data_IF_667474303651
#
_entry.id   IF_667474303651
#
_cell.length_a   1.000
_cell.length_b   1.000
_cell.length_c   1.000
_cell.angle_alpha   90.00
_cell.angle_beta   90.00
_cell.angle_gamma   90.00
#
_symmetry.space_group_name_H-M   'P 1'
#
loop_
_entity.id
_entity.type
_entity.pdbx_description
1 polymer ?
#
# COMPACT_ATOMS: atom_id res chain seq x y z
N UNK A 1 -26.50 -11.65 -24.99
CA UNK A 1 -25.96 -12.98 -24.36
C UNK A 1 -24.18 -12.36 -24.08
N UNK A 2 -24.42 -11.90 -22.80
CA UNK A 2 -22.93 -11.48 -21.92
C UNK A 2 -22.28 -12.19 -21.34
N UNK A 3 -21.71 -13.03 -22.30
CA UNK A 3 -20.53 -14.31 -21.77
C UNK A 3 -19.67 -13.82 -21.01
N UNK A 4 -19.91 -13.32 -19.91
CA UNK A 4 -18.49 -13.51 -18.74
C UNK A 4 -17.38 -14.39 -18.77
N UNK A 5 -16.18 -14.04 -19.37
CA UNK A 5 -15.23 -15.16 -19.09
C UNK A 5 -14.86 -15.05 -17.55
N UNK A 6 -15.17 -16.62 -17.01
CA UNK A 6 -15.05 -17.23 -15.41
C UNK A 6 -13.42 -16.28 -15.54
N UNK A 7 -12.54 -16.12 -16.02
CA UNK A 7 -11.61 -15.64 -15.83
C UNK A 7 -10.87 -14.04 -15.07
N UNK A 8 -12.62 -13.14 -15.33
CA UNK A 8 -12.63 -11.57 -15.12
C UNK A 8 -12.55 -11.65 -13.24
N UNK A 9 -13.35 -12.95 -12.61
CA UNK A 9 -14.33 -12.86 -11.43
C UNK A 9 -12.43 -13.14 -10.33
N UNK A 10 -11.39 -13.66 -11.44
CA UNK A 10 -10.68 -13.64 -10.28
C UNK A 10 -9.06 -12.74 -10.75
N UNK A 11 -9.20 -11.72 -11.59
CA UNK A 11 -8.52 -11.23 -12.03
C UNK A 11 -7.77 -10.38 -10.63
N UNK A 12 -6.49 -10.51 -10.54
CA UNK A 12 -5.53 -9.66 -9.67
C UNK A 12 -6.09 -8.06 -10.23
N UNK A 13 -6.26 -7.36 -9.40
CA UNK A 13 -6.98 -5.68 -9.27
C UNK A 13 -5.56 -5.12 -9.80
N UNK A 14 -5.32 -3.73 -10.69
CA UNK A 14 -4.50 -3.05 -10.97
C UNK A 14 -4.50 -2.08 -9.48
N UNK A 15 -2.90 -1.42 -9.83
CA UNK A 15 -2.91 -0.55 -8.91
C UNK A 15 -3.84 0.35 -9.14
N UNK A 16 -4.36 0.68 -9.98
CA UNK A 16 -5.01 2.31 -10.27
C UNK A 16 -6.70 1.84 -9.71
N UNK A 17 -6.98 0.43 -10.23
CA UNK A 17 -8.12 0.07 -9.35
C UNK A 17 -7.98 0.15 -7.92
N UNK A 18 -7.22 -0.23 -7.31
CA UNK A 18 -6.60 -0.28 -5.79
C UNK A 18 -6.97 1.15 -5.48
N UNK A 19 -6.10 2.42 -5.75
CA UNK A 19 -6.54 3.79 -5.67
C UNK A 19 -7.66 4.61 -5.56
N UNK A 20 -8.44 3.75 -7.06
CA UNK A 20 -9.95 3.85 -6.75
C UNK A 20 -10.73 3.38 -6.22
N UNK A 21 -10.44 2.48 -5.21
CA UNK A 21 -11.08 1.74 -3.82
C UNK A 21 -10.78 2.65 -3.12
N UNK A 22 -9.29 2.96 -2.51
CA UNK A 22 -9.19 3.49 -2.02
C UNK A 22 -9.91 4.92 -1.66
N UNK A 23 -9.80 5.70 -2.44
CA UNK A 23 -10.49 6.97 -2.53
C UNK A 23 -11.93 6.83 -2.25
N UNK A 24 -13.09 6.06 -3.12
CA UNK A 24 -14.06 5.97 -2.81
C UNK A 24 -14.07 5.33 -1.27
N UNK A 25 -12.85 4.93 -0.75
CA UNK A 25 -13.66 4.59 1.15
C UNK A 25 -13.05 5.46 1.60
N UNK A 26 -12.57 6.19 1.34
CA UNK A 26 -12.00 7.62 2.16
C UNK A 26 -13.07 8.61 1.56
N UNK A 27 -13.33 8.70 0.40
CA UNK A 27 -14.92 10.04 0.19
C UNK A 27 -16.19 9.57 1.34
N UNK A 28 -15.98 8.31 1.50
CA UNK A 28 -17.50 7.51 2.28
C UNK A 28 -17.03 7.31 3.43
N UNK A 29 -15.81 8.05 3.82
CA UNK A 29 -15.51 7.82 5.51
C UNK A 29 -15.58 6.46 5.84
N UNK A 30 -14.95 5.18 5.50
CA UNK A 30 -15.04 3.71 5.72
C UNK A 30 -13.88 3.70 5.66
N UNK A 31 -12.91 4.33 5.74
CA UNK A 31 -11.82 3.76 5.90
C UNK A 31 -11.12 4.23 7.46
N UNK A 32 -10.93 2.88 7.58
CA UNK A 32 -9.81 2.96 9.19
C UNK A 32 -8.56 2.18 8.97
N UNK A 33 -7.81 2.61 10.32
CA UNK A 33 -5.73 2.52 10.26
C UNK A 33 -5.72 1.24 9.51
N UNK A 34 -6.34 -0.35 9.79
CA UNK A 34 -6.06 -1.35 9.37
C UNK A 34 -5.77 -1.33 8.12
N UNK A 35 -7.36 -1.31 7.79
CA UNK A 35 -7.53 -0.99 6.41
C UNK A 35 -6.89 0.25 5.15
N UNK A 36 -6.66 1.05 5.93
CA UNK A 36 -5.67 2.27 5.11
C UNK A 36 -4.05 1.50 5.02
N UNK A 37 -3.60 0.98 6.09
CA UNK A 37 -2.13 0.14 5.92
C UNK A 37 -2.23 -0.66 5.19
N UNK A 38 -3.06 -1.78 5.34
CA UNK A 38 -2.88 -3.20 4.36
C UNK A 38 -3.35 -2.62 2.71
N UNK A 39 -4.08 -1.35 2.66
CA UNK A 39 -4.03 -1.49 1.01
C UNK A 39 -2.93 -0.56 0.43
N UNK A 40 -2.29 0.54 1.41
CA UNK A 40 -0.87 1.12 1.07
C UNK A 40 0.42 0.67 0.70
N UNK A 41 0.17 -0.34 1.78
CA UNK A 41 1.52 -1.14 2.16
C UNK A 41 1.22 -2.09 0.47
N UNK A 42 0.11 -2.80 0.02
CA UNK A 42 0.21 -3.40 -1.23
C UNK A 42 0.37 -2.51 -2.38
N UNK A 43 -0.26 -1.42 -2.45
CA UNK A 43 -0.08 -0.83 -3.57
C UNK A 43 1.52 0.44 -3.39
N UNK A 44 2.23 0.68 -2.47
CA UNK A 44 3.34 0.53 -2.15
C UNK A 44 5.07 0.03 -2.42
N UNK A 45 4.27 -1.28 -2.17
CA UNK A 45 4.84 -2.82 -2.68
C UNK A 45 4.71 -2.82 -4.20
N UNK A 46 3.65 -2.68 -5.19
CA UNK A 46 3.79 -2.83 -6.76
C UNK A 46 3.99 -1.79 -7.17
N UNK A 47 4.24 -0.66 -6.63
CA UNK A 47 4.91 0.44 -7.05
C UNK A 47 6.37 0.83 -7.12
N UNK A 48 6.84 -0.01 -6.31
CA UNK A 48 8.22 -0.17 -5.97
C UNK A 48 9.27 -1.19 -6.71
N UNK A 49 8.18 -1.86 -7.02
CA UNK A 49 8.48 -2.98 -8.19
C UNK A 49 9.26 -2.73 -9.57
N UNK A 50 10.21 -2.32 -9.92
CA UNK A 50 11.02 -2.06 -11.30
C UNK A 50 10.68 -2.88 -12.73
N UNK A 51 10.51 -2.37 -13.99
CA UNK A 51 10.61 -0.95 -13.81
C UNK A 51 9.41 -1.19 -13.98
N UNK A 52 9.17 0.86 -13.64
CA UNK A 52 7.66 1.15 -12.86
C UNK A 52 6.89 2.00 -14.01
N UNK A 53 6.32 0.47 -14.08
CA UNK A 53 5.06 0.44 -15.35
C UNK A 53 4.40 1.26 -15.36
N UNK A 54 3.57 2.60 -14.48
CA UNK A 54 2.81 3.26 -14.62
C UNK A 54 3.22 4.47 -13.68
N UNK A 55 3.67 5.50 -14.31
CA UNK A 55 4.24 7.10 -13.60
C UNK A 55 2.36 7.89 -13.45
N UNK A 56 1.90 7.51 -13.86
CA UNK A 56 0.49 7.72 -13.42
C UNK A 56 -0.27 7.55 -12.14
N UNK A 57 0.01 6.12 -12.41
CA UNK A 57 -0.38 5.76 -10.52
C UNK A 57 0.78 5.59 -9.81
N UNK A 58 1.95 6.00 -9.91
CA UNK A 58 2.86 6.77 -8.65
C UNK A 58 2.02 8.24 -8.69
N UNK A 59 2.12 8.86 -9.41
CA UNK A 59 1.37 10.38 -9.39
C UNK A 59 0.26 10.11 -7.95
N UNK A 60 -0.60 9.42 -8.86
CA UNK A 60 -2.04 9.47 -7.75
C UNK A 60 -1.86 8.83 -6.21
N UNK A 61 -0.80 7.97 -6.56
CA UNK A 61 -0.88 7.41 -4.96
C UNK A 61 0.09 8.57 -4.09
N UNK A 62 0.97 9.47 -5.06
CA UNK A 62 1.39 10.65 -4.09
C UNK A 62 0.70 11.55 -3.72
N UNK A 63 -0.63 11.88 -4.14
CA UNK A 63 -1.66 13.01 -4.23
C UNK A 63 -2.86 11.93 -2.77
N UNK A 64 -3.07 10.86 -3.10
CA UNK A 64 -3.71 10.05 -1.91
C UNK A 64 -2.30 10.04 -0.54
N UNK A 65 -1.30 10.00 -0.92
CA UNK A 65 -0.74 10.53 0.46
C UNK A 65 -0.75 11.74 1.26
N UNK A 66 -0.59 13.04 0.05
CA UNK A 66 -0.83 14.04 0.38
C UNK A 66 -2.18 14.49 0.76
N UNK A 67 -3.44 13.95 0.22
CA UNK A 67 -4.71 13.86 0.88
C UNK A 67 -4.85 13.14 2.29
N UNK A 68 -3.92 12.35 2.28
CA UNK A 68 -4.04 11.82 3.85
C UNK A 68 -3.23 12.56 4.90
N UNK A 69 -2.25 13.05 4.46
CA UNK A 69 -1.62 14.40 5.21
C UNK A 69 -2.48 15.21 5.64
N UNK A 70 -3.45 15.76 4.98
CA UNK A 70 -4.05 17.21 5.04
C UNK A 70 -5.70 16.58 5.63
N UNK A 71 -5.49 15.49 5.84
CA UNK A 71 -7.19 15.47 6.04
C UNK A 71 -7.41 13.92 7.26
N UNK A 72 -6.27 13.57 7.39
CA UNK A 72 -6.31 12.04 8.38
C UNK A 72 -5.26 11.58 8.55
N UNK A 73 -4.21 12.77 9.65
CA UNK A 73 -2.85 13.13 9.81
C UNK A 73 -2.54 11.63 10.66
N UNK A 74 -3.57 11.59 11.66
CA UNK A 74 -3.36 10.40 12.83
C UNK A 74 -2.61 9.24 11.68
N UNK A 75 -4.07 9.03 10.43
CA UNK A 75 -4.00 7.71 10.23
C UNK A 75 -2.36 7.81 9.76
N UNK A 76 -2.49 8.28 8.71
CA UNK A 76 -1.13 8.98 8.11
C UNK A 76 0.17 8.59 8.94
N UNK A 77 0.09 8.93 9.80
CA UNK A 77 1.55 8.73 11.08
C UNK A 77 1.36 7.21 11.46
N UNK A 78 0.03 6.38 11.88
CA UNK A 78 0.02 5.48 12.03
C UNK A 78 0.90 4.72 10.74
N UNK A 79 0.30 4.75 9.50
CA UNK A 79 0.53 3.68 8.42
C UNK A 79 2.15 4.12 8.68
N UNK A 80 2.83 5.14 8.74
CA UNK A 80 4.15 5.09 8.54
C UNK A 80 5.07 4.59 9.40
N UNK A 81 4.68 4.90 10.56
CA UNK A 81 5.36 4.03 12.21
C UNK A 81 5.15 2.41 11.58
N UNK A 82 4.40 2.03 11.23
CA UNK A 82 3.83 0.66 11.29
C UNK A 82 4.63 -0.02 10.03
N UNK A 83 5.17 1.03 8.90
CA UNK A 83 6.37 0.61 8.10
C UNK A 83 7.97 0.63 8.21
N UNK A 84 7.85 1.72 8.74
CA UNK A 84 9.08 1.98 9.62
C UNK A 84 9.76 0.78 10.79
N UNK A 85 8.83 0.27 11.71
CA UNK A 85 8.84 -1.31 12.77
C UNK A 85 8.68 -2.71 11.66
N UNK A 86 8.29 -2.36 10.76
CA UNK A 86 8.36 -3.71 9.58
C UNK A 86 9.59 -3.81 8.61
N UNK A 87 10.36 -2.38 8.98
CA UNK A 87 12.01 -2.44 8.23
C UNK A 87 13.25 -2.63 9.78
N UNK A 88 12.96 -1.91 10.88
CA UNK A 88 13.26 -2.33 11.79
C UNK A 88 13.59 -4.18 12.29
N UNK A 89 12.17 -4.72 11.75
CA UNK A 89 12.15 -6.63 12.10
C UNK A 89 12.99 -7.20 11.28
N UNK A 90 13.30 -6.22 9.77
CA UNK A 90 13.90 -7.30 8.89
C UNK A 90 15.85 -7.39 8.97
N UNK A 91 16.26 -6.12 10.13
CA UNK A 91 17.47 -6.52 10.07
C UNK A 91 17.35 -7.05 11.43
N UNK A 92 17.28 -8.70 11.72
CA UNK A 92 17.72 -9.33 12.77
C UNK A 92 19.33 -9.15 13.54
N UNK A 93 19.37 -8.65 14.22
CA UNK A 93 20.66 -8.43 15.12
C UNK A 93 21.23 -9.79 15.83
N UNK A 94 20.67 -10.64 15.68
CA UNK A 94 21.31 -11.82 15.77
C UNK A 94 22.69 -12.45 14.68
N UNK A 95 22.56 -11.68 13.54
CA UNK A 95 23.63 -11.95 12.63
C UNK A 95 25.06 -11.53 13.17
N UNK A 96 25.35 -10.54 13.82
CA UNK A 96 26.25 -9.67 14.27
C UNK A 96 26.98 -9.72 15.21
N UNK A 97 26.55 -10.73 16.18
CA UNK A 97 27.70 -11.59 17.19
C UNK A 97 27.79 -12.99 17.51
N UNK A 98 29.39 -12.83 16.89
CA UNK A 98 30.19 -13.80 17.49
C UNK A 98 30.86 -15.44 17.02
N UNK A 99 31.65 -15.45 16.06
CA UNK A 99 32.80 -16.92 16.83
C UNK A 99 31.88 -18.09 17.16
N UNK A 100 32.19 -18.76 16.66
CA UNK A 100 32.11 -20.29 16.81
C UNK A 100 33.57 -20.67 16.68
N UNK A 101 34.20 -21.03 18.12
CA UNK A 101 35.31 -21.52 18.50
C UNK A 101 35.89 -22.55 17.44
#
# INVERSE_FOLDING_TARGET
MVTYSFRELFRTSSTNERLSLFRTLFDAQELNVDLALAMLKVIHKELGQEPAVDRSAYKRYAETIETLRHHKQDMLREVVNAWKADRIVKDPDWLSDGRVK
#
